data_IF_271295080633
#
_entry.id   IF_271295080633
#
_cell.length_a   1.000
_cell.length_b   1.000
_cell.length_c   1.000
_cell.angle_alpha   90.00
_cell.angle_beta   90.00
_cell.angle_gamma   90.00
#
_symmetry.space_group_name_H-M   'P 1'
#
loop_
_entity.id
_entity.type
_entity.pdbx_description
1 polymer ?
#
# COMPACT_ATOMS: atom_id res chain seq x y z
N UNK A 1 9.53 -9.22 -13.51
CA UNK A 1 7.96 -9.25 -13.45
C UNK A 1 7.28 -8.87 -12.33
N UNK A 2 7.70 -10.35 -11.36
CA UNK A 2 6.93 -10.12 -10.19
C UNK A 2 7.08 -8.42 -9.03
N UNK A 3 8.15 -8.03 -9.11
CA UNK A 3 8.26 -6.73 -8.47
C UNK A 3 7.36 -5.52 -9.26
N UNK A 4 7.50 -5.61 -10.19
CA UNK A 4 6.58 -4.77 -10.73
C UNK A 4 4.77 -4.76 -10.67
N UNK A 5 4.80 -5.86 -10.45
CA UNK A 5 2.89 -6.22 -10.21
C UNK A 5 2.87 -6.06 -8.80
N UNK A 6 4.25 -5.88 -8.19
CA UNK A 6 3.89 -5.61 -6.57
C UNK A 6 3.86 -4.27 -6.19
N UNK A 7 5.05 -3.90 -6.66
CA UNK A 7 4.87 -2.27 -6.80
C UNK A 7 3.55 -1.64 -7.08
N UNK A 8 3.08 -1.71 -7.98
CA UNK A 8 1.68 -1.54 -8.58
C UNK A 8 0.36 -1.80 -7.54
N UNK A 9 0.78 -2.50 -7.15
CA UNK A 9 -0.65 -3.29 -6.32
C UNK A 9 -0.15 -2.50 -4.69
N UNK A 10 1.34 -1.99 -4.76
CA UNK A 10 1.21 -1.07 -3.44
C UNK A 10 0.36 0.27 -3.82
N UNK A 11 0.93 0.80 -4.66
CA UNK A 11 0.61 1.93 -5.01
C UNK A 11 -1.16 2.38 -4.87
N UNK A 12 -1.94 0.85 -5.68
CA UNK A 12 -3.23 0.59 -5.84
C UNK A 12 -3.90 0.91 -4.26
N UNK A 13 -3.40 0.28 -3.51
CA UNK A 13 -3.73 0.11 -2.13
C UNK A 13 -3.41 1.50 -1.49
N UNK A 14 -2.56 2.49 -1.80
CA UNK A 14 -2.30 3.30 -1.09
C UNK A 14 -3.27 4.79 -1.27
N UNK A 15 -3.69 4.22 -3.04
CA UNK A 15 -4.77 5.37 -3.63
C UNK A 15 -5.99 5.21 -3.10
N UNK A 16 -6.29 3.92 -2.89
CA UNK A 16 -7.33 3.15 -2.61
C UNK A 16 -7.93 3.40 -1.00
N UNK A 17 -6.90 3.92 -0.39
CA UNK A 17 -6.85 4.01 1.18
C UNK A 17 -6.64 5.20 1.29
N UNK A 18 -6.30 6.26 0.49
CA UNK A 18 -6.55 7.63 0.58
C UNK A 18 -8.24 8.37 0.12
N UNK A 19 -8.56 7.59 -0.81
CA UNK A 19 -10.10 7.66 -1.61
C UNK A 19 -11.26 7.30 -0.67
N UNK A 20 -10.73 6.31 0.16
CA UNK A 20 -11.80 5.87 1.22
C UNK A 20 -11.61 7.21 2.40
N UNK A 21 -10.57 7.16 2.54
CA UNK A 21 -10.74 8.42 3.91
C UNK A 21 -11.12 9.28 3.66
N UNK A 22 -10.97 9.94 2.23
CA UNK A 22 -11.78 11.23 1.54
C UNK A 22 -13.13 10.87 2.16
N UNK A 23 -13.67 10.04 1.34
CA UNK A 23 -15.21 9.61 0.93
C UNK A 23 -15.86 9.32 3.06
N UNK A 24 -14.55 9.01 3.45
CA UNK A 24 -14.90 9.00 4.84
C UNK A 24 -15.27 10.28 5.44
N UNK A 25 -14.25 11.45 5.41
CA UNK A 25 -14.60 12.87 5.33
C UNK A 25 -15.55 13.17 5.31
N UNK A 26 -16.00 12.74 3.85
CA UNK A 26 -17.20 13.73 3.39
C UNK A 26 -18.22 12.84 3.65
N UNK A 27 -18.68 11.38 4.36
CA UNK A 27 -19.71 10.72 5.05
C UNK A 27 -20.76 11.78 6.15
N UNK A 28 -21.85 12.35 5.45
CA UNK A 28 -22.71 12.99 6.85
C UNK A 28 -23.10 11.79 7.53
N UNK A 29 -23.18 10.32 7.73
CA UNK A 29 -23.35 9.43 8.35
C UNK A 29 -22.03 8.55 8.85
N UNK A 30 -22.17 9.33 10.12
CA UNK A 30 -21.33 8.42 11.16
C UNK A 30 -20.72 7.09 10.76
N UNK A 31 -21.75 5.89 10.92
CA UNK A 31 -21.75 4.56 10.94
C UNK A 31 -20.96 4.32 9.60
N UNK A 32 -21.18 4.61 8.80
CA UNK A 32 -20.75 4.58 7.60
C UNK A 32 -18.95 5.01 7.35
N UNK A 33 -18.98 6.20 7.73
CA UNK A 33 -17.53 6.35 8.12
C UNK A 33 -16.97 5.66 9.08
N UNK A 34 -17.43 5.31 10.16
CA UNK A 34 -16.49 4.00 10.86
C UNK A 34 -16.13 2.77 10.17
N UNK A 35 -16.99 2.33 9.64
CA UNK A 35 -16.80 1.17 8.41
C UNK A 35 -15.76 1.53 7.64
N UNK A 36 -15.34 2.74 6.64
CA UNK A 36 -14.62 3.52 5.77
C UNK A 36 -13.44 3.10 6.03
N UNK A 37 -13.23 4.33 7.55
CA UNK A 37 -12.15 3.73 8.44
C UNK A 37 -11.38 2.76 9.02
N UNK A 38 -12.18 1.90 9.34
CA UNK A 38 -11.91 0.45 9.53
C UNK A 38 -11.22 -0.28 8.21
N UNK A 39 -11.59 0.02 7.13
CA UNK A 39 -11.58 -0.76 5.81
C UNK A 39 -9.93 -0.10 5.36
N UNK A 40 -9.90 1.56 5.56
CA UNK A 40 -9.19 2.02 5.72
C UNK A 40 -7.91 1.85 6.45
N UNK A 41 -7.74 1.81 7.67
CA UNK A 41 -7.01 0.87 8.91
C UNK A 41 -5.87 0.12 7.92
N UNK A 42 -7.38 -1.29 7.84
CA UNK A 42 -6.56 -2.51 7.04
C UNK A 42 -5.92 -2.44 5.85
N UNK A 43 -6.42 -1.32 5.02
CA UNK A 43 -5.97 -1.24 3.38
C UNK A 43 -4.07 -0.63 3.76
N UNK A 44 -3.84 0.37 5.09
CA UNK A 44 -3.06 0.91 5.01
C UNK A 44 -1.47 -0.02 5.70
N UNK A 45 -2.46 -1.21 6.50
CA UNK A 45 -1.31 -2.02 7.14
C UNK A 45 -0.83 -3.18 5.88
N UNK A 46 -1.98 -3.30 4.99
CA UNK A 46 -1.32 -4.04 3.94
C UNK A 46 -0.31 -3.71 3.00
N UNK A 47 -0.31 -2.07 2.58
CA UNK A 47 0.47 -1.60 1.47
C UNK A 47 1.70 -1.28 2.40
N UNK A 48 1.35 -1.09 3.96
CA UNK A 48 2.74 -0.85 4.20
C UNK A 48 3.59 -1.98 4.41
N UNK A 49 2.94 -3.17 4.94
CA UNK A 49 3.73 -4.69 4.64
C UNK A 49 4.22 -5.08 2.74
N UNK A 50 3.70 -4.63 1.88
CA UNK A 50 3.98 -5.01 0.78
C UNK A 50 5.35 -3.97 0.26
N UNK A 51 5.27 -2.39 1.05
CA UNK A 51 6.32 -1.95 0.61
C UNK A 51 7.47 -2.58 1.40
N UNK A 52 7.34 -3.08 2.46
CA UNK A 52 8.86 -3.86 3.13
C UNK A 52 8.87 -4.83 2.72
N UNK A 53 8.18 -5.75 1.69
CA UNK A 53 8.54 -6.88 0.76
C UNK A 53 9.32 -6.18 -0.75
N UNK A 54 8.71 -5.49 -0.71
CA UNK A 54 9.54 -4.20 -2.17
C UNK A 54 10.95 -4.04 -2.07
N UNK A 55 10.79 -3.07 -0.80
CA UNK A 55 12.22 -2.73 -0.04
C UNK A 55 12.89 -4.14 -0.10
N UNK A 56 12.50 -5.02 0.75
CA UNK A 56 13.40 -6.37 0.90
C UNK A 56 13.63 -6.86 -0.36
N UNK A 57 13.27 -7.01 -1.75
CA UNK A 57 13.25 -7.05 -2.75
C UNK A 57 14.49 -6.26 -3.48
N UNK A 58 14.87 -4.80 -3.38
CA UNK A 58 15.16 -3.93 -3.91
C UNK A 58 16.81 -3.78 -2.99
N UNK A 59 17.04 -4.33 -1.97
CA UNK A 59 18.10 -4.56 -0.92
C UNK A 59 19.22 -6.10 -1.75
N UNK A 60 17.99 -6.96 -1.82
CA UNK A 60 18.32 -7.90 -2.41
C UNK A 60 18.86 -8.18 -4.00
N UNK A 61 18.98 -6.82 -5.06
CA UNK A 61 19.20 -7.14 -6.25
C UNK A 61 20.67 -6.45 -5.64
N UNK A 62 21.64 -7.58 -6.15
CA UNK A 62 23.63 -7.41 -5.96
C UNK A 62 23.38 -6.00 -6.33
N UNK A 63 23.74 -5.35 -6.04
CA UNK A 63 24.65 -4.00 -6.43
C UNK A 63 26.16 -4.76 -6.62
N UNK A 64 26.24 -5.33 -7.54
CA UNK A 64 28.00 -6.00 -7.77
C UNK A 64 27.99 -7.33 -8.37
N UNK A 65 27.24 -7.13 -9.53
CA UNK A 65 28.25 -8.26 -10.60
C UNK A 65 29.47 -7.19 -11.23
N UNK A 66 30.53 -6.56 -10.24
CA UNK A 66 31.77 -6.30 -10.70
C UNK A 66 32.69 -7.25 -9.94
N UNK A 67 32.80 -8.56 -10.85
CA UNK A 67 33.53 -9.75 -10.13
C UNK A 67 34.76 -9.23 -11.91
N UNK A 68 35.74 -8.85 -11.43
CA UNK A 68 36.99 -8.83 -12.02
C UNK A 68 37.45 -9.08 -13.58
#
# INVERSE_FOLDING_TARGET
>A
MIKAYLTKLSHDLHTTTELLGKISQASSNQSVSDVLDNITDRLDVHARQLDKIINHMNEKQPHGSKFL
#
